data_IF_484690077670
#
_entry.id   IF_484690077670
#
_cell.length_a   1.000
_cell.length_b   1.000
_cell.length_c   1.000
_cell.angle_alpha   90.00
_cell.angle_beta   90.00
_cell.angle_gamma   90.00
#
_symmetry.space_group_name_H-M   'P 1'
#
loop_
_entity.id
_entity.type
_entity.pdbx_description
1 polymer ?
#
# COMPACT_ATOMS: atom_id res chain seq x y z
N UNK A 1 -24.68 40.15 4.04
CA UNK A 1 -23.54 39.40 5.18
C UNK A 1 -22.40 39.23 4.56
N UNK A 2 -21.63 40.10 4.18
CA UNK A 2 -20.07 39.80 3.60
C UNK A 2 -19.20 39.13 4.98
N UNK A 3 -19.28 37.38 4.42
CA UNK A 3 -18.36 37.31 5.08
C UNK A 3 -16.77 36.92 4.99
N UNK A 4 -16.31 38.16 5.32
CA UNK A 4 -14.84 38.73 5.63
C UNK A 4 -13.89 36.96 5.97
N UNK A 5 -13.41 36.78 4.96
CA UNK A 5 -12.21 35.76 5.06
C UNK A 5 -10.89 36.25 5.55
N UNK A 6 -11.03 36.13 6.65
CA UNK A 6 -9.47 36.56 7.10
C UNK A 6 -8.67 35.83 6.62
N UNK A 7 -7.71 36.78 6.00
CA UNK A 7 -6.45 36.38 5.41
C UNK A 7 -5.52 35.80 6.17
N UNK A 8 -5.30 34.54 6.28
CA UNK A 8 -4.59 33.93 7.33
C UNK A 8 -2.79 34.35 6.45
N UNK A 9 -2.61 34.53 6.61
CA UNK A 9 -0.79 34.60 6.28
C UNK A 9 0.11 33.68 7.09
N UNK A 10 0.39 33.09 6.50
CA UNK A 10 1.43 32.04 6.97
C UNK A 10 2.42 32.89 7.33
N UNK A 11 3.47 32.60 8.51
CA UNK A 11 4.88 32.59 8.88
C UNK A 11 5.42 31.79 7.86
N UNK A 12 6.62 32.19 7.93
CA UNK A 12 8.05 31.80 7.25
C UNK A 12 8.53 30.22 7.64
N UNK A 13 8.31 29.43 8.74
CA UNK A 13 8.07 28.37 9.00
C UNK A 13 7.02 27.43 8.32
N UNK A 14 5.86 27.86 8.44
CA UNK A 14 4.74 27.32 7.58
C UNK A 14 4.58 27.23 6.54
N UNK A 15 5.13 28.26 5.59
CA UNK A 15 5.88 28.66 3.98
C UNK A 15 7.27 27.11 4.11
N UNK A 16 7.99 27.38 4.44
CA UNK A 16 9.10 26.20 4.45
C UNK A 16 8.50 24.98 4.77
N UNK A 17 7.13 24.32 5.38
CA UNK A 17 6.93 23.20 4.96
C UNK A 17 5.65 23.02 4.47
N UNK A 18 5.30 23.67 3.54
CA UNK A 18 4.29 23.64 3.15
C UNK A 18 5.22 23.68 1.14
N UNK A 19 6.26 24.04 1.18
CA UNK A 19 7.15 23.90 0.15
C UNK A 19 7.62 22.58 0.80
N UNK A 20 8.14 22.09 1.10
CA UNK A 20 8.62 20.97 1.52
C UNK A 20 7.86 19.47 1.53
N UNK A 21 6.36 19.60 1.82
CA UNK A 21 5.32 18.90 1.59
C UNK A 21 4.79 18.98 0.00
N UNK A 22 5.10 20.23 -0.93
CA UNK A 22 4.73 20.23 -2.14
C UNK A 22 5.89 19.81 -2.95
N UNK A 23 7.41 19.78 -2.36
CA UNK A 23 8.21 19.11 -3.27
C UNK A 23 8.34 17.45 -3.26
N UNK A 24 8.02 17.06 -2.10
CA UNK A 24 8.13 15.80 -1.75
C UNK A 24 7.25 15.58 -2.12
N UNK A 25 5.67 15.68 -2.97
CA UNK A 25 4.70 14.97 -4.20
C UNK A 25 3.66 14.42 -3.50
N UNK A 26 3.58 14.47 -2.42
CA UNK A 26 2.62 13.50 -1.63
C UNK A 26 1.40 14.37 -1.17
N UNK A 27 1.13 15.79 -1.20
CA UNK A 27 0.07 16.29 -1.13
C UNK A 27 -0.11 17.23 -1.97
N UNK A 28 -1.26 17.06 -2.45
CA UNK A 28 -2.26 18.27 -3.72
C UNK A 28 -2.46 19.40 -3.50
N UNK A 29 -2.32 20.88 -3.67
CA UNK A 29 -2.87 21.89 -3.60
C UNK A 29 -4.10 22.18 -2.96
N UNK A 30 -4.90 21.21 -2.79
CA UNK A 30 -6.03 21.08 -1.72
C UNK A 30 -6.30 20.72 -0.31
N UNK A 31 -5.14 19.69 -0.59
CA UNK A 31 -5.13 18.98 0.98
C UNK A 31 -4.06 20.06 1.64
N UNK A 32 -3.10 20.90 0.77
CA UNK A 32 -1.88 21.84 1.90
C UNK A 32 -3.00 23.27 2.34
N UNK A 33 -4.03 23.33 0.69
CA UNK A 33 -5.08 24.85 1.35
C UNK A 33 -5.79 24.29 2.76
N UNK A 34 -6.16 23.01 2.60
CA UNK A 34 -7.26 22.79 4.26
C UNK A 34 -5.53 22.60 5.31
N UNK A 35 -4.66 21.92 5.27
CA UNK A 35 -3.64 21.77 6.73
C UNK A 35 -3.39 23.42 7.20
N UNK A 36 -3.67 24.40 6.31
CA UNK A 36 -2.78 25.58 6.59
C UNK A 36 -3.72 26.64 6.26
N UNK A 37 -5.05 26.49 6.14
CA UNK A 37 -6.48 26.89 6.15
C UNK A 37 -5.65 28.33 5.08
N UNK A 38 -5.54 28.34 3.56
CA UNK A 38 -4.93 28.89 2.88
C UNK A 38 -6.03 28.75 1.39
N UNK A 39 -6.11 29.73 0.48
CA UNK A 39 -6.83 29.41 -0.88
C UNK A 39 -5.43 28.82 -2.11
N UNK A 40 -6.39 27.66 -2.37
CA UNK A 40 -5.16 26.94 -3.18
C UNK A 40 -4.23 27.86 -4.42
N UNK A 41 -4.95 28.84 -5.04
CA UNK A 41 -4.28 29.82 -5.66
C UNK A 41 -3.19 30.53 -5.30
N UNK A 42 -3.14 30.84 -4.24
CA UNK A 42 -2.02 31.39 -3.07
C UNK A 42 -0.81 30.77 -3.06
N UNK A 43 -0.83 29.31 -2.75
CA UNK A 43 0.04 28.36 -2.57
C UNK A 43 0.49 28.32 -3.86
N UNK A 44 -0.12 27.75 -5.21
CA UNK A 44 0.12 27.73 -6.46
C UNK A 44 1.27 29.05 -7.11
N UNK A 45 0.32 30.14 -7.03
CA UNK A 45 1.39 31.30 -7.24
C UNK A 45 2.71 31.27 -6.53
N UNK A 46 2.64 30.71 -4.91
CA UNK A 46 4.16 30.67 -4.04
C UNK A 46 5.04 30.19 -4.71
N UNK A 47 4.59 28.99 -5.02
CA UNK A 47 5.40 27.46 -5.25
C UNK A 47 5.75 27.86 -6.77
N UNK A 48 4.88 28.71 -7.85
CA UNK A 48 5.36 29.21 -9.12
C UNK A 48 6.14 30.47 -9.08
N UNK A 49 6.29 31.40 -7.85
CA UNK A 49 7.32 32.25 -8.16
C UNK A 49 8.54 31.78 -7.18
N UNK A 50 8.46 30.93 -6.38
CA UNK A 50 10.17 29.94 -6.38
C UNK A 50 10.55 28.92 -6.76
N UNK A 51 9.96 28.51 -7.98
CA UNK A 51 10.35 27.72 -8.88
C UNK A 51 9.98 26.38 -8.39
N UNK A 52 9.51 26.28 -7.45
CA UNK A 52 9.10 24.63 -6.86
C UNK A 52 8.37 23.55 -7.47
N UNK A 53 8.47 22.46 -7.47
CA UNK A 53 7.77 21.68 -8.56
C UNK A 53 7.17 20.78 -8.13
N UNK A 54 6.20 20.68 -8.15
CA UNK A 54 5.72 19.09 -7.16
C UNK A 54 6.82 17.76 -7.13
N UNK A 55 7.17 16.81 -6.50
CA UNK A 55 7.53 15.67 -6.68
C UNK A 55 9.22 16.35 -7.21
N UNK A 56 9.38 17.57 -6.69
CA UNK A 56 11.30 18.00 -7.45
C UNK A 56 12.09 17.21 -6.22
N UNK A 57 11.74 16.33 -4.79
CA UNK A 57 12.58 16.30 -3.74
C UNK A 57 13.39 14.90 -4.38
N UNK A 58 14.68 14.73 -4.94
CA UNK A 58 15.14 14.27 -5.35
C UNK A 58 15.37 12.98 -4.69
N UNK A 59 15.67 13.25 -3.19
CA UNK A 59 16.31 12.58 -2.14
C UNK A 59 14.53 11.83 -1.97
N UNK A 60 13.41 12.56 -1.65
CA UNK A 60 12.49 11.66 -1.59
C UNK A 60 11.50 10.98 -2.12
N UNK A 61 11.67 11.21 -3.50
CA UNK A 61 11.89 10.49 -4.79
C UNK A 61 12.31 9.02 -4.31
N UNK A 62 14.60 9.07 -4.48
CA UNK A 62 14.92 7.58 -4.26
C UNK A 62 14.00 6.96 -3.11
N UNK A 63 14.17 7.53 -1.95
CA UNK A 63 13.56 6.45 -0.59
C UNK A 63 12.32 5.62 -1.08
N UNK A 64 10.99 6.61 -1.43
CA UNK A 64 10.47 5.71 -1.96
C UNK A 64 10.85 4.85 -2.83
N UNK A 65 11.38 5.01 -4.05
CA UNK A 65 11.59 3.89 -4.93
C UNK A 65 12.34 2.89 -4.90
N UNK A 66 13.40 3.28 -3.49
CA UNK A 66 13.70 1.83 -2.39
C UNK A 66 12.92 1.17 -1.54
N UNK A 67 12.17 1.87 -0.76
CA UNK A 67 10.74 1.42 -0.21
C UNK A 67 10.58 0.53 -0.50
N UNK A 68 9.78 0.73 -2.34
CA UNK A 68 9.11 0.03 -2.49
C UNK A 68 9.32 -0.96 -3.80
N UNK A 69 10.80 -0.89 -3.84
CA UNK A 69 11.57 -2.25 -4.41
C UNK A 69 12.28 -3.48 -2.96
N UNK A 70 11.99 -2.45 -2.37
CA UNK A 70 12.60 -3.25 -1.32
C UNK A 70 11.64 -4.13 -0.46
N UNK A 71 10.03 -3.94 -0.52
CA UNK A 71 8.68 -4.43 -0.05
C UNK A 71 8.89 -5.44 -1.11
N UNK A 72 8.79 -5.13 -2.91
CA UNK A 72 8.61 -6.17 -3.76
C UNK A 72 9.84 -6.78 -3.32
N UNK A 73 10.89 -6.85 -3.20
CA UNK A 73 11.98 -8.47 -2.73
C UNK A 73 11.65 -9.09 -1.89
N UNK A 74 10.92 -8.09 -0.68
CA UNK A 74 10.67 -8.88 0.80
C UNK A 74 9.37 -9.96 0.02
N UNK A 75 8.49 -9.51 -0.64
CA UNK A 75 6.86 -10.11 -0.82
C UNK A 75 7.84 -11.30 -1.32
N UNK A 76 8.53 -11.29 -2.81
CA UNK A 76 8.83 -12.51 -3.72
C UNK A 76 9.66 -13.23 -2.95
N UNK A 77 10.11 -12.59 -2.04
CA UNK A 77 11.58 -13.35 -0.60
C UNK A 77 10.11 -14.58 0.18
N UNK A 78 9.43 -14.14 0.14
CA UNK A 78 8.50 -14.33 1.71
C UNK A 78 7.31 -15.49 0.56
N UNK A 79 7.31 -15.12 -0.68
CA UNK A 79 6.30 -16.25 -1.46
C UNK A 79 7.46 -16.84 -2.13
N UNK A 80 8.39 -16.90 -1.93
CA UNK A 80 9.17 -18.47 -2.31
C UNK A 80 9.75 -19.21 -1.34
N UNK A 81 9.73 -18.76 -0.22
CA UNK A 81 9.54 -19.10 0.91
C UNK A 81 8.35 -20.35 1.49
N UNK A 82 7.16 -19.81 1.40
CA UNK A 82 5.89 -20.40 1.27
C UNK A 82 5.62 -21.72 0.49
N UNK A 83 6.22 -21.42 -0.75
CA UNK A 83 6.01 -22.72 -1.74
C UNK A 83 7.13 -23.20 -1.92
N UNK A 84 8.46 -23.15 -1.21
CA UNK A 84 9.55 -24.07 -0.80
C UNK A 84 8.75 -25.01 0.55
N UNK A 85 8.31 -24.27 1.46
CA UNK A 85 7.23 -24.85 2.68
C UNK A 85 6.43 -25.92 2.03
N UNK A 86 5.72 -25.33 1.41
CA UNK A 86 4.32 -26.33 0.62
C UNK A 86 5.26 -27.66 0.39
N UNK A 87 6.21 -27.42 -0.65
CA UNK A 87 6.64 -28.68 -1.36
C UNK A 87 7.52 -29.19 -0.43
N UNK A 88 8.00 -29.09 0.29
CA UNK A 88 8.89 -29.76 1.54
C UNK A 88 8.04 -30.88 2.30
N UNK A 89 6.67 -30.21 2.60
CA UNK A 89 5.52 -31.11 3.52
C UNK A 89 5.01 -31.83 2.78
N UNK A 90 4.69 -31.17 0.95
CA UNK A 90 4.07 -32.48 0.57
C UNK A 90 4.82 -33.83 0.08
N UNK A 91 6.06 -33.11 -0.42
CA UNK A 91 6.93 -34.60 -0.02
C UNK A 91 7.18 -34.97 1.07
N UNK A 92 6.59 -34.88 2.65
CA UNK A 92 7.29 -35.70 3.46
C UNK A 92 5.56 -36.21 3.90
N UNK A 93 4.50 -35.91 3.41
CA UNK A 93 3.62 -36.52 3.51
C UNK A 93 3.38 -37.46 2.19
N UNK A 94 3.79 -37.55 1.32
CA UNK A 94 4.00 -38.33 0.21
C UNK A 94 5.04 -39.56 0.65
N UNK A 95 6.14 -39.50 0.95
CA UNK A 95 6.81 -40.20 1.99
C UNK A 95 5.93 -41.05 2.77
N UNK A 96 5.76 -40.52 4.21
CA UNK A 96 5.08 -41.02 4.66
C UNK A 96 4.02 -42.30 4.40
N UNK A 97 3.03 -41.22 3.24
CA UNK A 97 1.75 -42.46 2.56
C UNK A 97 2.39 -43.78 1.91
N UNK A 98 3.86 -43.36 0.85
CA UNK A 98 4.26 -44.47 0.13
C UNK A 98 4.80 -45.69 1.62
N UNK A 99 5.52 -45.48 2.60
CA UNK A 99 5.96 -46.19 3.40
C UNK A 99 4.83 -47.19 4.54
N UNK A 100 3.24 -45.79 4.70
CA UNK A 100 2.53 -46.71 4.88
C UNK A 100 1.90 -47.74 4.14
N UNK A 101 1.49 -47.44 2.94
CA UNK A 101 0.91 -48.49 1.94
C UNK A 101 1.76 -49.64 1.60
N UNK A 102 3.15 -49.27 1.90
CA UNK A 102 4.15 -50.86 1.97
C UNK A 102 3.87 -51.58 3.34
N UNK A 103 3.74 -50.91 4.08
CA UNK A 103 3.46 -52.29 5.52
C UNK A 103 2.15 -52.33 5.47
N UNK A 104 1.15 -51.91 4.35
CA UNK A 104 -0.43 -52.49 4.43
C UNK A 104 -0.11 -53.53 3.60
N UNK A 105 0.42 -53.29 2.31
CA UNK A 105 0.87 -54.24 1.31
C UNK A 105 1.20 -55.05 2.02
N UNK A 106 2.62 -55.38 2.53
CA UNK A 106 3.05 -56.25 3.39
C UNK A 106 2.28 -57.45 4.26
N UNK A 107 1.86 -56.41 5.10
CA UNK A 107 0.66 -57.04 6.17
C UNK A 107 -0.19 -58.02 5.07
N UNK A 108 -0.97 -57.34 4.36
CA UNK A 108 -1.90 -58.06 3.51
C UNK A 108 -1.17 -59.05 2.24
N UNK A 109 0.09 -59.21 1.96
CA UNK A 109 0.69 -60.37 1.61
C UNK A 109 1.14 -61.68 2.26
N UNK A 110 0.83 -61.11 3.79
CA UNK A 110 1.10 -62.15 4.67
C UNK A 110 -0.03 -63.14 5.06
N UNK A 111 -0.84 -61.98 5.06
CA UNK A 111 -2.42 -62.61 5.23
C UNK A 111 -2.50 -63.82 4.24
N UNK A 112 -2.82 -63.13 2.90
CA UNK A 112 -2.58 -64.25 1.73
C UNK A 112 -2.36 -65.45 1.64
N UNK A 113 -0.81 -65.24 2.11
CA UNK A 113 0.16 -66.50 2.14
C UNK A 113 -0.27 -67.19 3.56
N UNK A 114 -1.42 -67.25 4.56
CA UNK A 114 -1.69 -67.66 5.40
C UNK A 114 -1.00 -67.42 6.88
N UNK A 115 -0.62 -66.99 6.68
CA UNK A 115 -0.27 -66.19 7.79
C UNK A 115 -1.33 -65.24 8.94
N UNK A 116 -1.50 -65.76 9.91
CA UNK A 116 -2.60 -65.32 10.86
C UNK A 116 -2.30 -64.03 11.80
N UNK A 117 -1.12 -63.85 11.78
CA UNK A 117 -0.93 -62.63 12.41
C UNK A 117 -0.43 -61.16 10.98
N UNK A 118 -0.46 -61.57 9.89
CA UNK A 118 -0.12 -60.46 8.51
C UNK A 118 0.04 -59.31 9.81
N UNK A 119 -1.04 -58.75 9.73
CA UNK A 119 -1.06 -57.15 10.28
C UNK A 119 -1.05 -57.03 11.35
N UNK A 120 -0.86 -57.63 12.39
CA UNK A 120 -0.48 -58.09 13.90
C UNK A 120 0.65 -57.34 13.58
N UNK A 121 1.79 -57.77 13.28
CA UNK A 121 3.33 -58.04 12.89
C UNK A 121 3.51 -56.42 12.36
N UNK A 122 2.92 -55.68 11.50
CA UNK A 122 2.98 -54.38 11.38
C UNK A 122 2.33 -53.56 11.97
N UNK A 123 1.78 -53.35 12.70
CA UNK A 123 0.37 -52.42 13.32
C UNK A 123 1.60 -51.74 13.79
N UNK A 124 2.34 -52.38 14.77
CA UNK A 124 3.52 -51.01 15.57
C UNK A 124 4.23 -49.92 14.61
N UNK A 125 4.64 -50.15 13.38
CA UNK A 125 5.12 -49.86 12.29
C UNK A 125 3.89 -48.39 11.83
N UNK A 126 2.54 -49.43 11.58
CA UNK A 126 1.69 -48.57 10.71
C UNK A 126 1.25 -47.42 12.13
N UNK A 127 1.32 -47.73 13.35
CA UNK A 127 0.84 -46.69 14.61
C UNK A 127 2.07 -45.31 14.15
N UNK A 128 3.31 -45.76 14.64
CA UNK A 128 4.37 -44.89 14.23
C UNK A 128 4.10 -44.14 13.48
N UNK A 129 4.10 -44.62 12.08
CA UNK A 129 3.43 -43.81 10.68
C UNK A 129 2.37 -42.93 10.99
N UNK A 130 1.54 -43.19 11.50
CA UNK A 130 0.09 -42.46 12.29
C UNK A 130 0.43 -41.33 12.98
N UNK A 131 1.71 -41.62 13.78
CA UNK A 131 2.22 -40.37 14.49
C UNK A 131 3.02 -39.42 14.22
N UNK A 132 3.61 -40.30 13.51
CA UNK A 132 4.51 -39.69 12.75
C UNK A 132 4.06 -38.51 11.63
N UNK A 133 3.12 -39.00 11.06
CA UNK A 133 1.53 -38.01 10.01
C UNK A 133 0.98 -36.73 11.13
N UNK A 134 0.65 -37.43 12.10
CA UNK A 134 -0.07 -36.10 13.18
C UNK A 134 1.30 -35.52 13.36
N UNK A 135 2.40 -35.33 13.42
CA UNK A 135 3.22 -34.71 14.03
C UNK A 135 3.71 -33.36 13.07
N UNK A 136 3.59 -34.54 11.90
CA UNK A 136 4.41 -33.38 10.89
C UNK A 136 3.18 -32.35 11.01
N UNK A 137 1.92 -32.95 10.64
CA UNK A 137 0.20 -32.14 11.01
C UNK A 137 0.72 -30.79 11.72
N UNK A 138 1.36 -31.01 12.76
CA UNK A 138 1.29 -30.02 13.80
C UNK A 138 2.76 -29.53 13.06
N UNK A 139 3.75 -29.64 12.68
CA UNK A 139 4.57 -28.64 12.64
C UNK A 139 4.63 -27.71 11.48
N UNK A 140 3.47 -28.50 10.41
CA UNK A 140 3.03 -27.37 9.29
C UNK A 140 2.40 -26.15 9.61
N UNK A 141 1.63 -26.73 10.30
CA UNK A 141 0.12 -25.73 11.21
C UNK A 141 1.35 -24.71 11.68
N UNK A 142 2.26 -24.92 12.78
CA UNK A 142 3.17 -23.84 13.47
C UNK A 142 3.73 -22.58 12.33
N UNK A 143 4.25 -23.76 11.55
CA UNK A 143 5.30 -23.24 10.43
C UNK A 143 4.59 -22.22 9.55
N UNK A 144 3.11 -22.44 9.14
CA UNK A 144 2.39 -22.10 8.53
C UNK A 144 2.01 -20.61 9.68
N UNK A 145 1.44 -20.68 10.90
CA UNK A 145 0.99 -19.84 11.33
C UNK A 145 3.06 -18.93 11.27
N UNK A 146 4.08 -19.23 11.77
CA UNK A 146 4.99 -18.78 11.47
C UNK A 146 5.16 -17.39 10.37
N UNK A 147 4.83 -18.05 9.09
CA UNK A 147 4.36 -17.13 8.05
C UNK A 147 3.24 -16.58 7.66
N UNK A 148 2.15 -16.43 8.47
CA UNK A 148 1.02 -15.89 8.28
C UNK A 148 0.56 -16.72 6.84
N UNK A 149 0.61 -17.62 6.63
CA UNK A 149 -0.23 -18.30 5.35
C UNK A 149 -1.68 -18.53 5.53
N UNK A 150 -1.89 -18.28 7.05
CA UNK A 150 -3.27 -18.94 7.92
C UNK A 150 -4.12 -17.45 7.26
N UNK A 151 -3.56 -15.91 7.26
CA UNK A 151 -3.89 -14.74 7.18
C UNK A 151 -4.30 -15.14 5.32
N UNK A 152 -5.71 -15.02 4.94
CA UNK A 152 -6.08 -14.47 3.90
C UNK A 152 -5.50 -13.69 3.67
N UNK A 153 -4.85 -13.26 2.19
CA UNK A 153 -4.57 -12.23 1.75
C UNK A 153 -5.05 -11.38 0.88
N UNK A 154 -6.64 -11.27 1.72
CA UNK A 154 -7.39 -10.72 0.81
C UNK A 154 -8.21 -9.13 1.68
N UNK A 155 -7.56 -8.66 2.47
CA UNK A 155 -8.01 -7.45 3.12
C UNK A 155 -7.05 -6.52 3.54
N UNK A 156 -5.50 -6.94 2.51
CA UNK A 156 -4.98 -5.78 2.87
C UNK A 156 -4.23 -5.02 1.97
N UNK A 157 -4.74 -5.69 0.79
CA UNK A 157 -4.70 -4.67 -0.38
C UNK A 157 -5.39 -3.24 -0.32
N UNK A 158 -5.68 -2.86 0.26
CA UNK A 158 -6.62 -1.80 0.15
C UNK A 158 -5.23 -0.46 -0.31
N UNK A 159 -5.06 -0.74 -1.90
CA UNK A 159 -4.51 0.08 -2.75
C UNK A 159 -6.63 1.05 -2.83
N UNK A 160 -6.22 2.10 -2.56
CA UNK A 160 -7.56 3.08 -2.80
C UNK A 160 -7.83 3.04 -4.39
N UNK A 161 -9.09 2.50 -4.38
CA UNK A 161 -9.79 2.36 -5.72
C UNK A 161 -10.14 3.65 -6.37
N UNK A 162 -8.93 4.08 -7.39
CA UNK A 162 -9.09 5.47 -8.19
C UNK A 162 -10.69 5.28 -8.50
N UNK A 163 -11.69 5.53 -7.97
CA UNK A 163 -12.63 5.80 -8.71
C UNK A 163 -13.09 6.86 -10.07
N UNK A 164 -12.33 6.47 -11.23
CA UNK A 164 -12.54 7.28 -12.49
C UNK A 164 -14.02 7.92 -12.20
N UNK A 165 -14.56 8.66 -11.74
CA UNK A 165 -15.56 9.47 -12.13
C UNK A 165 -15.65 10.09 -13.54
N UNK A 166 -16.32 9.57 -14.60
CA UNK A 166 -16.24 10.17 -15.60
C UNK A 166 -17.15 12.00 -15.87
N UNK A 167 -15.75 12.88 -15.51
CA UNK A 167 -16.61 14.30 -15.39
C UNK A 167 -17.25 14.48 -16.96
N UNK A 168 -19.04 14.60 -16.42
CA UNK A 168 -20.04 15.08 -17.40
C UNK A 168 -19.17 16.62 -17.86
N UNK A 169 -19.73 16.43 -19.31
CA UNK A 169 -19.35 18.11 -19.96
C UNK A 169 -19.78 19.34 -19.02
N UNK A 170 -20.75 19.10 -18.67
CA UNK A 170 -21.21 20.45 -17.17
C UNK A 170 -19.96 20.72 -16.34
N UNK A 171 -19.20 19.60 -15.61
CA UNK A 171 -18.71 19.70 -14.66
C UNK A 171 -17.11 19.81 -15.27
N UNK A 172 -16.80 19.18 -16.58
CA UNK A 172 -15.43 19.90 -17.59
C UNK A 172 -15.72 21.76 -17.71
N UNK A 173 -16.56 21.93 -18.34
CA UNK A 173 -17.50 23.03 -18.34
C UNK A 173 -17.07 24.02 -17.19
N UNK A 174 -17.13 23.75 -15.97
CA UNK A 174 -16.85 24.41 -14.60
C UNK A 174 -15.56 24.53 -14.83
N UNK A 175 -14.90 23.36 -14.66
CA UNK A 175 -12.96 23.29 -14.73
C UNK A 175 -12.65 24.28 -15.36
N UNK A 176 -13.10 24.19 -16.95
CA UNK A 176 -12.51 25.42 -17.68
C UNK A 176 -12.99 26.64 -17.55
N UNK A 177 -13.69 26.85 -16.82
CA UNK A 177 -14.53 28.42 -16.58
C UNK A 177 -13.59 28.65 -15.45
N UNK A 178 -12.94 27.79 -14.40
CA UNK A 178 -11.98 28.15 -13.69
C UNK A 178 -10.50 28.02 -13.76
N UNK A 179 -10.50 27.65 -15.24
CA UNK A 179 -8.99 27.95 -15.38
C UNK A 179 -9.02 29.00 -16.44
N UNK A 180 -10.27 29.86 -16.65
CA UNK A 180 -10.04 30.87 -17.37
C UNK A 180 -8.79 32.16 -17.00
N UNK A 181 -7.54 32.43 -17.59
CA UNK A 181 -6.68 33.66 -16.85
C UNK A 181 -7.66 34.78 -16.83
N UNK A 182 -7.95 34.79 -15.30
CA UNK A 182 -8.50 35.84 -14.57
C UNK A 182 -7.61 37.36 -15.50
N UNK A 183 -8.70 38.37 -16.04
CA UNK A 183 -8.43 39.18 -17.17
C UNK A 183 -8.14 40.08 -15.76
N UNK A 184 -6.76 40.25 -15.48
CA UNK A 184 -6.55 41.49 -14.66
C UNK A 184 -6.32 42.79 -14.70
N UNK A 185 -7.00 43.04 -15.96
CA UNK A 185 -6.81 44.94 -16.70
C UNK A 185 -7.40 45.83 -16.40
N UNK A 186 -8.76 45.19 -15.69
CA UNK A 186 -10.06 45.80 -15.61
C UNK A 186 -10.32 46.37 -14.16
N UNK A 187 -8.98 46.12 -13.42
CA UNK A 187 -9.20 46.62 -11.53
C UNK A 187 -8.23 47.48 -11.29
N UNK A 188 -8.20 48.26 -12.26
CA UNK A 188 -7.02 49.27 -12.02
C UNK A 188 -7.97 51.10 -12.06
N UNK A 189 -8.23 50.93 -10.76
CA UNK A 189 -9.26 52.04 -10.32
C UNK A 189 -8.39 52.47 -8.95
N UNK A 190 -7.24 52.98 -9.27
CA UNK A 190 -6.37 53.60 -8.09
C UNK A 190 -6.81 55.41 -7.95
N UNK A 191 -7.88 55.69 -7.42
CA UNK A 191 -8.11 56.75 -7.07
C UNK A 191 -6.93 57.68 -6.62
N UNK A 192 -6.37 58.67 -7.77
CA UNK A 192 -5.36 59.36 -7.67
C UNK A 192 -5.89 60.68 -6.96
N UNK A 193 -6.35 60.65 -5.64
CA UNK A 193 -6.84 61.51 -5.19
C UNK A 193 -5.23 62.25 -5.00
N UNK A 194 -5.07 63.43 -5.22
CA UNK A 194 -4.40 64.84 -5.11
C UNK A 194 -4.52 65.03 -3.83
N UNK A 195 -4.00 65.27 -2.72
CA UNK A 195 -4.17 66.47 -1.64
C UNK A 195 -3.13 67.78 -1.75
N UNK A 196 -3.86 68.45 -2.70
CA UNK A 196 -3.60 70.26 -2.07
C UNK A 196 -2.38 70.92 -2.01
N UNK A 197 -1.94 71.76 -3.64
CA UNK A 197 -1.41 72.84 -3.41
C UNK A 197 -1.80 74.31 -2.75
N UNK A 198 -1.27 74.62 -1.77
CA UNK A 198 -0.78 75.97 -1.67
C UNK A 198 -1.88 77.05 -0.67
N UNK A 199 -2.26 78.14 0.03
CA UNK A 199 -1.78 79.13 0.30
C UNK A 199 -2.09 79.67 1.40
N UNK A 200 -0.72 80.76 1.97
CA UNK A 200 -0.59 81.79 2.56
C UNK A 200 -0.03 81.71 4.15
#
# INVERSE_FOLDING_TARGET
MTIKEERTRLTAAQWAEAEAAWSSGEFSLSQLGERFGIRRETLSRHFKKKKISKGTDAIGKMVRDSIKSDAEIRAKERSALVDERKSKYDRFAFNIAALLMREVTEGSKAVATGSVAGFEIHEGNIKALQRASITLSKCFEVSSKALNMDRVEGEDDDLPALMFGELTQSQVAELRKSEEPVDLSEELDLESEDDNEDDK
#
